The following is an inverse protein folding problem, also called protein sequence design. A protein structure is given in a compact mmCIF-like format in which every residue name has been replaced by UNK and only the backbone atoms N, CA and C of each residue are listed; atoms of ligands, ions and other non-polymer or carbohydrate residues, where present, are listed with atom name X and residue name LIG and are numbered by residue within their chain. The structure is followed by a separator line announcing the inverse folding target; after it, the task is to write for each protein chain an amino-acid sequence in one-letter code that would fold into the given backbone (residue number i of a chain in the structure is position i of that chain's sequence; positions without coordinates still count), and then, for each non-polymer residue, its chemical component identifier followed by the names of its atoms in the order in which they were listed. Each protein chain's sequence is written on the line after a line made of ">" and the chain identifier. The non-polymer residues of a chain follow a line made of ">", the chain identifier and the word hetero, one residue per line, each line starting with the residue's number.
data_IF_534945788904
#
_entry.id   IF_534945788904
#
_cell.length_a   1.000
_cell.length_b   1.000
_cell.length_c   1.000
_cell.angle_alpha   90.00
_cell.angle_beta   90.00
_cell.angle_gamma   90.00
#
_symmetry.space_group_name_H-M   'P 1'
#
loop_
_entity.id
_entity.type
_entity.pdbx_description
1 polymer ?
#
# COMPACT_ATOMS: atom_id res chain seq x y z
N UNK A 1 5.88 -25.99 54.08
CA UNK A 1 6.69 -24.91 54.39
C UNK A 1 6.98 -24.40 53.28
N UNK A 2 6.68 -23.34 52.28
CA UNK A 2 7.14 -22.86 50.71
C UNK A 2 8.76 -23.47 50.88
N UNK A 3 8.97 -23.24 49.41
CA UNK A 3 8.64 -22.69 47.79
C UNK A 3 9.54 -23.82 47.21
N UNK A 4 9.08 -23.30 46.20
CA UNK A 4 9.34 -22.85 44.55
C UNK A 4 10.60 -23.26 44.30
N UNK A 5 11.04 -23.82 43.15
CA UNK A 5 11.37 -22.89 41.81
C UNK A 5 11.65 -23.98 40.76
N UNK A 6 10.57 -24.59 39.89
CA UNK A 6 10.76 -24.92 38.18
C UNK A 6 12.34 -24.04 37.71
N UNK A 7 13.58 -25.43 37.56
CA UNK A 7 14.18 -24.72 36.59
C UNK A 7 13.58 -24.25 35.54
N UNK A 8 13.80 -22.95 34.87
CA UNK A 8 13.88 -22.27 34.08
C UNK A 8 13.53 -22.62 32.41
N UNK A 9 12.50 -22.35 32.27
CA UNK A 9 11.82 -22.07 30.91
C UNK A 9 12.79 -20.87 29.93
N UNK A 10 13.85 -21.20 29.42
CA UNK A 10 15.07 -19.96 28.76
C UNK A 10 15.66 -21.10 27.30
N UNK A 11 14.50 -21.25 26.73
CA UNK A 11 14.55 -21.33 25.20
C UNK A 11 12.96 -21.37 24.60
N UNK A 12 12.93 -20.18 23.90
CA UNK A 12 13.66 -20.49 22.44
C UNK A 12 12.86 -18.53 22.18
N UNK A 13 14.02 -17.54 22.46
CA UNK A 13 14.21 -16.57 21.85
C UNK A 13 14.46 -16.58 20.02
N UNK A 14 13.55 -17.46 19.21
CA UNK A 14 14.27 -17.41 17.93
C UNK A 14 14.22 -15.83 17.21
N UNK A 15 15.16 -15.30 16.81
CA UNK A 15 15.60 -14.28 15.76
C UNK A 15 14.61 -14.98 14.10
N UNK A 16 13.51 -14.18 14.67
CA UNK A 16 12.01 -14.14 13.41
C UNK A 16 11.65 -12.32 13.16
N UNK A 17 12.32 -11.18 13.49
CA UNK A 17 11.58 -9.93 12.70
C UNK A 17 12.67 -9.96 11.69
N UNK A 18 13.58 -10.22 10.80
CA UNK A 18 14.08 -9.83 9.58
C UNK A 18 14.21 -10.83 8.24
N UNK A 19 13.33 -11.52 8.54
CA UNK A 19 12.73 -12.23 6.95
C UNK A 19 11.50 -11.93 6.79
N UNK A 20 10.72 -11.59 7.13
CA UNK A 20 9.14 -10.85 6.91
C UNK A 20 9.80 -9.71 6.65
N UNK A 21 10.21 -8.75 7.44
CA UNK A 21 10.39 -7.14 6.97
C UNK A 21 10.91 -7.56 5.24
N UNK A 22 12.38 -8.28 4.99
CA UNK A 22 13.11 -8.32 3.71
C UNK A 22 11.39 -8.75 2.78
N UNK A 23 10.56 -9.76 3.21
CA UNK A 23 9.45 -10.26 2.09
C UNK A 23 9.10 -9.23 1.94
N UNK A 24 8.49 -8.29 2.70
CA UNK A 24 6.88 -6.94 2.89
C UNK A 24 7.94 -6.22 2.27
N UNK A 25 9.16 -5.97 2.25
CA UNK A 25 10.10 -4.99 1.24
C UNK A 25 9.89 -5.46 -0.29
N UNK A 26 10.50 -6.40 -0.71
CA UNK A 26 10.30 -7.18 -1.71
C UNK A 26 9.12 -7.00 -2.61
N UNK A 27 8.04 -7.76 -1.66
CA UNK A 27 6.62 -7.17 -2.19
C UNK A 27 6.54 -6.04 -2.92
N UNK A 28 6.94 -4.99 -1.49
CA UNK A 28 6.26 -3.53 -1.94
C UNK A 28 7.07 -3.24 -3.13
N UNK A 29 8.35 -3.48 -3.65
CA UNK A 29 8.91 -3.06 -4.27
C UNK A 29 8.01 -3.62 -5.60
N UNK A 30 7.68 -4.92 -6.14
CA UNK A 30 7.71 -5.59 -6.87
C UNK A 30 6.01 -5.07 -7.60
N UNK A 31 5.40 -5.12 -6.43
CA UNK A 31 4.04 -4.00 -6.97
C UNK A 31 4.34 -2.65 -7.18
N UNK A 32 5.09 -1.76 -7.20
CA UNK A 32 5.48 -0.52 -7.58
C UNK A 32 6.73 -0.34 -8.64
N UNK A 33 7.00 -1.67 -8.64
CA UNK A 33 8.18 -1.72 -10.14
C UNK A 33 7.48 -1.60 -11.67
N UNK A 34 5.86 -2.22 -11.68
CA UNK A 34 5.28 -2.33 -12.92
C UNK A 34 4.51 -0.39 -13.27
N UNK A 35 4.05 -0.20 -12.18
CA UNK A 35 3.56 1.42 -12.70
C UNK A 35 4.56 2.66 -12.55
N UNK A 36 5.68 2.18 -11.93
CA UNK A 36 6.73 3.06 -12.00
C UNK A 36 7.54 2.92 -13.58
N UNK A 37 7.65 1.78 -13.81
CA UNK A 37 8.09 1.26 -15.23
C UNK A 37 7.23 1.96 -16.04
N UNK A 38 6.04 2.03 -16.28
CA UNK A 38 5.03 2.19 -17.16
C UNK A 38 4.68 3.77 -17.02
N UNK A 39 5.11 4.45 -16.01
CA UNK A 39 5.28 6.15 -16.15
C UNK A 39 6.24 6.55 -16.58
N UNK A 40 7.73 6.14 -16.16
CA UNK A 40 8.82 6.31 -16.98
C UNK A 40 8.86 6.17 -18.46
N UNK A 41 8.64 5.26 -18.89
CA UNK A 41 8.48 4.76 -20.49
C UNK A 41 7.46 5.95 -20.91
N UNK A 42 6.29 6.36 -20.27
CA UNK A 42 5.46 7.23 -20.84
C UNK A 42 6.66 8.27 -21.02
N UNK A 43 7.21 8.93 -19.67
CA UNK A 43 7.81 10.50 -19.49
C UNK A 43 8.84 10.42 -20.77
N UNK A 44 9.31 8.86 -20.93
CA UNK A 44 11.13 9.04 -21.91
C UNK A 44 10.57 8.75 -23.01
N UNK A 45 9.37 8.09 -23.95
CA UNK A 45 8.27 8.46 -25.26
C UNK A 45 8.27 9.83 -24.77
N UNK A 46 8.26 11.01 -24.18
CA UNK A 46 7.78 12.60 -24.37
C UNK A 46 5.98 12.59 -24.67
N UNK A 47 4.89 10.95 -24.32
CA UNK A 47 3.89 11.28 -24.57
C UNK A 47 3.34 11.72 -23.38
N UNK A 48 3.08 11.42 -21.84
CA UNK A 48 2.76 12.60 -21.28
C UNK A 48 3.40 11.88 -19.70
N UNK A 49 3.19 12.86 -18.86
CA UNK A 49 4.19 12.72 -17.20
C UNK A 49 3.02 12.61 -16.25
N UNK A 50 1.30 12.98 -16.46
CA UNK A 50 0.28 12.97 -15.80
C UNK A 50 0.45 11.65 -14.84
N UNK A 51 0.95 10.87 -14.88
CA UNK A 51 1.01 9.08 -14.58
C UNK A 51 1.43 9.19 -13.54
N UNK A 52 3.18 9.53 -13.89
CA UNK A 52 4.09 9.69 -13.03
C UNK A 52 4.03 10.39 -11.89
N UNK A 53 3.41 12.11 -12.19
CA UNK A 53 2.93 12.87 -11.00
C UNK A 53 1.84 12.72 -10.27
N UNK A 54 1.19 11.75 -10.77
CA UNK A 54 -0.23 11.62 -9.94
C UNK A 54 -0.19 10.45 -9.19
N UNK A 55 0.98 9.66 -9.47
CA UNK A 55 1.84 8.40 -8.70
C UNK A 55 2.35 8.81 -7.61
N UNK A 56 3.09 9.88 -7.56
CA UNK A 56 3.87 10.54 -6.50
C UNK A 56 3.24 11.84 -5.79
N UNK A 57 2.60 12.49 -5.88
CA UNK A 57 1.81 13.32 -5.42
C UNK A 57 0.44 12.54 -4.67
N UNK A 58 -0.24 11.77 -5.00
CA UNK A 58 -1.48 10.91 -4.49
C UNK A 58 -0.23 9.95 -3.49
N UNK A 59 0.37 9.41 -3.74
CA UNK A 59 1.23 8.75 -2.90
C UNK A 59 1.72 9.09 -1.99
N UNK A 60 2.31 10.50 -1.40
CA UNK A 60 2.64 11.57 -0.66
C UNK A 60 1.27 12.30 0.36
N UNK A 61 0.03 12.26 -0.59
CA UNK A 61 -1.10 12.54 -0.02
C UNK A 61 -1.99 11.66 1.16
N UNK A 62 -1.69 9.98 0.46
CA UNK A 62 -2.12 9.12 1.13
C UNK A 62 -1.06 9.06 2.21
N UNK A 63 -0.02 9.01 2.40
CA UNK A 63 0.86 8.68 3.42
C UNK A 63 0.63 9.72 4.51
N UNK A 64 0.15 10.96 4.23
CA UNK A 64 0.20 12.24 5.22
C UNK A 64 -1.61 11.93 5.65
N UNK A 65 -2.81 11.56 4.81
CA UNK A 65 -3.75 11.32 5.34
C UNK A 65 -3.70 9.87 6.32
N UNK A 66 -3.35 9.03 6.26
CA UNK A 66 -2.77 8.19 6.90
C UNK A 66 -2.37 8.69 8.32
N UNK A 67 -1.26 9.11 8.50
CA UNK A 67 -0.16 9.90 9.83
C UNK A 67 -1.50 10.30 10.30
N UNK A 68 -2.36 11.14 10.04
CA UNK A 68 -3.28 11.92 10.30
C UNK A 68 -4.57 11.69 11.21
N UNK A 69 -4.78 10.64 10.40
CA UNK A 69 -5.88 9.69 11.01
C UNK A 69 -5.42 8.62 12.06
N UNK A 70 -4.02 8.22 12.07
CA UNK A 70 -3.45 7.26 13.49
C UNK A 70 -3.05 8.80 14.12
N UNK A 71 -2.84 10.05 14.04
CA UNK A 71 -2.86 11.05 15.03
C UNK A 71 -4.11 11.47 16.19
N UNK A 72 -5.20 11.38 15.01
CA UNK A 72 -6.83 11.45 15.51
C UNK A 72 -7.19 10.36 16.19
N UNK A 73 -7.36 8.57 16.07
CA UNK A 73 -7.24 7.68 16.84
C UNK A 73 -6.64 8.00 17.82
N UNK A 74 -5.35 8.40 18.32
CA UNK A 74 -4.56 8.32 19.57
C UNK A 74 -5.25 9.66 20.31
N UNK A 75 -5.58 10.39 19.80
CA UNK A 75 -6.03 11.68 20.83
C UNK A 75 -7.55 11.85 21.06
N UNK A 76 -8.62 10.74 20.87
CA UNK A 76 -9.87 11.07 20.46
C UNK A 76 -10.48 12.15 19.96
N UNK A 77 -9.53 12.63 18.67
CA UNK A 77 -10.25 13.43 17.16
C UNK A 77 -11.13 12.98 16.38
N UNK A 78 -11.88 13.32 15.68
CA UNK A 78 -12.11 13.07 14.54
C UNK A 78 -11.62 12.44 13.37
N UNK A 79 -12.05 10.75 13.22
CA UNK A 79 -11.69 9.97 12.28
C UNK A 79 -11.78 10.30 11.33
N UNK A 80 -10.80 9.85 9.90
CA UNK A 80 -10.96 10.21 8.60
C UNK A 80 -11.48 9.26 7.84
N UNK A 81 -12.56 9.41 7.34
CA UNK A 81 -13.83 8.75 6.69
C UNK A 81 -12.90 7.40 6.20
N UNK A 82 -13.53 5.83 5.77
CA UNK A 82 -12.41 5.14 5.24
C UNK A 82 -12.66 5.55 3.57
N UNK A 83 -13.64 5.94 3.25
CA UNK A 83 -13.85 6.26 1.86
C UNK A 83 -12.77 7.14 1.05
N UNK A 84 -12.52 8.43 2.19
CA UNK A 84 -10.98 9.39 1.45
C UNK A 84 -9.88 8.44 1.49
N UNK A 85 -9.77 7.83 2.15
CA UNK A 85 -8.78 6.81 2.32
C UNK A 85 -8.69 6.22 0.94
N UNK A 86 -9.99 5.48 0.80
CA UNK A 86 -9.82 4.12 -0.66
C UNK A 86 -9.66 5.65 -2.19
N UNK A 87 -10.98 6.30 -2.01
CA UNK A 87 -10.62 7.40 -2.94
C UNK A 87 -9.08 7.94 -3.34
N UNK A 88 -8.42 7.96 -2.43
CA UNK A 88 -6.73 8.43 -2.57
C UNK A 88 -5.98 7.87 -3.21
N UNK A 89 -6.40 6.12 -2.35
CA UNK A 89 -5.15 4.70 -3.21
C UNK A 89 -6.16 4.66 -4.75
N UNK A 90 -7.57 5.05 -4.95
CA UNK A 90 -7.86 4.57 -6.01
C UNK A 90 -6.91 5.71 -7.21
N UNK A 91 -6.93 6.50 -6.66
CA UNK A 91 -6.50 8.04 -7.64
C UNK A 91 -4.94 7.79 -7.67
N UNK A 92 -4.52 6.75 -7.47
CA UNK A 92 -3.17 6.45 -7.38
C UNK A 92 -1.72 6.27 -6.52
N UNK A 93 -2.67 6.86 -5.02
CA UNK A 93 -2.19 6.85 -3.51
C UNK A 93 -1.81 5.42 -3.32
N UNK A 94 -2.38 4.53 -3.43
CA UNK A 94 -2.05 2.95 -3.17
C UNK A 94 -0.44 3.32 -2.26
N UNK A 95 0.36 2.91 -3.24
CA UNK A 95 2.17 3.16 -2.78
C UNK A 95 2.22 3.34 -1.78
N UNK A 96 2.02 4.70 -1.50
CA UNK A 96 2.32 5.77 -0.44
C UNK A 96 0.96 5.09 0.86
N UNK A 97 -0.11 4.80 0.54
CA UNK A 97 -0.71 3.89 1.78
C UNK A 97 -0.36 3.00 2.26
N UNK A 98 0.20 1.67 1.44
CA UNK A 98 0.84 0.61 2.09
C UNK A 98 2.18 0.63 2.79
N UNK A 99 2.55 1.76 2.10
CA UNK A 99 3.58 2.17 2.67
C UNK A 99 3.46 2.67 4.40
N UNK A 100 2.56 3.54 4.20
CA UNK A 100 1.79 4.49 5.66
C UNK A 100 1.38 3.01 6.45
N UNK A 101 0.45 2.14 5.63
CA UNK A 101 0.25 1.15 6.84
C UNK A 101 1.02 0.08 7.36
N UNK A 102 2.42 0.22 6.79
CA UNK A 102 3.51 -0.85 7.51
C UNK A 102 3.89 0.21 8.63
N UNK A 103 4.44 1.17 8.31
CA UNK A 103 4.89 2.19 9.33
C UNK A 103 3.97 2.53 10.27
N UNK A 104 3.23 2.62 10.05
CA UNK A 104 2.35 3.19 11.12
C UNK A 104 1.41 2.13 12.26
N UNK A 105 1.18 0.77 11.44
CA UNK A 105 0.58 -0.52 11.99
C UNK A 105 -0.83 0.00 11.73
N UNK A 106 -1.22 1.38 11.19
CA UNK A 106 -2.73 1.32 11.21
C UNK A 106 -3.87 0.68 9.71
N UNK A 107 -4.69 0.18 10.42
CA UNK A 107 -5.70 -0.54 9.42
C UNK A 107 -5.29 -1.51 8.74
N UNK A 108 -4.27 -2.28 9.21
CA UNK A 108 -3.16 -3.65 8.66
C UNK A 108 -4.35 -4.41 9.25
N UNK A 109 -4.84 -4.75 10.12
CA UNK A 109 -5.80 -5.63 10.65
C UNK A 109 -7.81 -6.10 10.29
N UNK A 110 -7.98 -4.87 9.74
CA UNK A 110 -9.37 -4.43 9.20
C UNK A 110 -9.43 -5.25 8.20
N UNK A 111 -10.59 -6.41 7.85
CA UNK A 111 -10.46 -7.00 6.81
C UNK A 111 -11.34 -6.80 5.95
N UNK A 112 -12.23 -5.86 6.37
CA UNK A 112 -12.76 -4.94 5.21
C UNK A 112 -12.24 -3.83 4.38
N UNK A 113 -11.09 -3.04 5.31
CA UNK A 113 -10.49 -2.29 4.72
C UNK A 113 -9.77 -2.90 3.59
N UNK A 114 -8.78 -4.12 4.03
CA UNK A 114 -7.63 -4.65 3.36
C UNK A 114 -8.53 -4.96 2.09
N UNK A 115 -9.54 -5.67 2.34
CA UNK A 115 -10.68 -6.35 1.01
C UNK A 115 -10.58 -5.33 -0.32
N UNK A 116 -10.98 -3.78 0.29
CA UNK A 116 -11.09 -2.58 -0.78
C UNK A 116 -9.72 -2.33 -1.01
N UNK A 117 -8.66 -1.93 -0.12
CA UNK A 117 -7.40 -1.52 -0.73
C UNK A 117 -7.23 -2.08 -1.70
N UNK A 118 -6.85 -4.21 -1.50
CA UNK A 118 -6.89 -4.71 -2.71
C UNK A 118 -6.97 -5.25 -3.78
N UNK A 119 -8.13 -4.92 -3.49
CA UNK A 119 -9.38 -4.68 -5.08
C UNK A 119 -8.84 -3.10 -5.73
N UNK A 120 -8.78 -2.17 -4.87
CA UNK A 120 -7.61 -0.94 -5.77
C UNK A 120 -6.54 -1.54 -6.36
N UNK A 121 -5.72 -2.03 -5.72
CA UNK A 121 -3.98 -2.57 -6.31
C UNK A 121 -4.54 -2.95 -7.41
N UNK A 122 -5.52 -4.31 -6.89
CA UNK A 122 -5.72 -5.40 -8.55
C UNK A 122 -5.93 -4.44 -9.96
N UNK A 123 -7.11 -3.59 -9.63
CA UNK A 123 -7.63 -3.06 -10.69
C UNK A 123 -6.12 -1.78 -11.57
N UNK A 124 -5.27 -1.34 -10.23
CA UNK A 124 -4.09 -0.46 -11.18
C UNK A 124 -3.13 -1.14 -11.55
N UNK A 125 -2.78 -2.52 -10.72
CA UNK A 125 -2.22 -3.81 -11.64
C UNK A 125 -2.63 -4.29 -13.35
N UNK A 126 -3.82 -4.27 -12.98
CA UNK A 126 -4.30 -4.78 -15.09
C UNK A 126 -4.62 -3.98 -15.60
N UNK A 127 -4.79 -2.55 -15.32
CA UNK A 127 -4.97 -0.96 -15.92
C UNK A 127 -3.43 -1.34 -16.54
N UNK A 128 -1.89 -1.10 -15.66
CA UNK A 128 -0.94 -0.97 -16.05
C UNK A 128 -0.43 -2.13 -17.02
N UNK A 129 -1.17 -3.38 -16.88
CA UNK A 129 -0.81 -4.45 -17.65
C UNK A 129 -0.84 -4.59 -18.89
N UNK A 130 -2.76 -4.40 -18.88
CA UNK A 130 -3.51 -4.10 -20.03
C UNK A 130 -2.74 -2.78 -21.21
N UNK A 131 -2.29 -1.63 -20.56
CA UNK A 131 -1.53 -0.63 -21.20
C UNK A 131 -0.58 -0.87 -21.58
N UNK A 132 0.48 -1.85 -21.07
CA UNK A 132 1.74 -2.44 -21.08
C UNK A 132 1.88 -3.69 -22.24
N UNK A 133 1.05 -4.41 -22.22
CA UNK A 133 1.60 -5.48 -22.93
C UNK A 133 0.03 -5.85 -24.19
N UNK A 134 -0.95 -5.61 -23.50
CA UNK A 134 -2.15 -5.89 -24.69
C UNK A 134 -3.03 -4.49 -25.07
N UNK A 135 -1.66 -3.78 -25.62
CA UNK A 135 -1.96 -2.74 -26.34
C UNK A 135 -3.52 -2.01 -25.83
N UNK A 136 -3.89 -1.74 -24.92
CA UNK A 136 -5.06 -0.99 -24.55
C UNK A 136 -6.39 -1.68 -24.82
N UNK A 137 -6.25 -3.39 -24.72
CA UNK A 137 -7.60 -3.82 -25.32
C UNK A 137 -8.85 -3.57 -24.08
N UNK A 138 -8.04 -3.75 -22.93
CA UNK A 138 -9.57 -3.75 -21.72
C UNK A 138 -10.25 -1.72 -22.15
N UNK A 139 -9.33 -0.95 -22.24
CA UNK A 139 -9.78 0.16 -22.32
C UNK A 139 -10.72 0.46 -23.67
N UNK A 140 -10.60 -0.53 -24.87
CA UNK A 140 -10.78 0.01 -25.93
C UNK A 140 -12.69 -1.05 -25.89
N UNK A 141 -12.76 -2.13 -25.16
CA UNK A 141 -13.83 -2.92 -24.53
C UNK A 141 -14.68 -2.09 -23.54
N UNK A 142 -14.21 -0.81 -23.32
CA UNK A 142 -15.36 0.53 -22.52
C UNK A 142 -15.03 1.66 -22.93
N UNK A 143 -15.69 1.44 -23.98
CA UNK A 143 -16.15 2.72 -24.74
C UNK A 143 -16.56 3.64 -23.82
N UNK A 144 -16.05 4.97 -22.89
CA UNK A 144 -16.76 6.30 -22.82
C UNK A 144 -17.13 6.88 -23.73
#
# INVERSE_FOLDING_TARGET
>A
MKLVREPQRLASRGRAPVRQLRLKVVMFLLLCALPVYGSVSLGVRQITLIPALALTVMSLLAFVLYRHDKRQAANGGQRTPENVLHVTELLGGWPGALLAQQVFRHKTRKVSFQIVFWMIVLVHQALWIDWLFLGKRLLQLMPL
#
